data_IF_443631003629
#
_entry.id   IF_443631003629
#
_cell.length_a   1.000
_cell.length_b   1.000
_cell.length_c   1.000
_cell.angle_alpha   90.00
_cell.angle_beta   90.00
_cell.angle_gamma   90.00
#
_symmetry.space_group_name_H-M   'P 1'
#
loop_
_entity.id
_entity.type
_entity.pdbx_description
1 polymer ?
#
# COMPACT_ATOMS: atom_id res chain seq x y z
N UNK A 1 8.13 20.57 12.12
CA UNK A 1 8.23 20.19 10.56
C UNK A 1 6.80 18.80 10.50
N UNK A 2 5.98 19.13 10.44
CA UNK A 2 4.51 18.56 9.85
C UNK A 2 5.20 17.66 8.23
N UNK A 3 5.35 15.90 8.78
CA UNK A 3 5.56 15.16 7.72
C UNK A 3 4.68 14.32 7.25
N UNK A 4 3.46 14.67 6.21
CA UNK A 4 2.43 13.81 5.78
C UNK A 4 2.14 13.05 4.57
N UNK A 5 3.80 12.81 4.13
CA UNK A 5 4.27 11.97 2.64
C UNK A 5 4.00 10.48 3.94
N UNK A 6 4.26 9.55 2.93
CA UNK A 6 4.51 8.22 3.21
C UNK A 6 5.86 7.93 3.77
N UNK A 7 5.70 7.29 5.02
CA UNK A 7 6.88 7.13 5.83
C UNK A 7 7.98 6.23 5.19
N UNK A 8 7.65 5.83 4.34
CA UNK A 8 8.49 4.83 3.30
C UNK A 8 9.89 5.39 2.63
N UNK A 9 9.07 6.71 2.11
CA UNK A 9 10.29 8.01 1.63
C UNK A 9 10.88 8.62 2.91
N UNK A 10 10.67 8.28 3.83
CA UNK A 10 12.40 8.85 4.62
C UNK A 10 13.24 8.20 4.61
N UNK A 11 13.54 6.56 3.86
CA UNK A 11 14.03 6.00 3.64
C UNK A 11 15.35 6.52 2.47
N UNK A 12 14.48 7.40 1.19
CA UNK A 12 15.02 7.92 0.11
C UNK A 12 16.36 9.39 0.55
N UNK A 13 17.21 8.95 -0.03
CA UNK A 13 18.52 10.33 0.33
C UNK A 13 18.28 11.71 0.46
N UNK A 14 17.11 11.88 -0.65
CA UNK A 14 16.53 13.51 -0.57
C UNK A 14 15.87 13.39 0.95
N UNK A 15 15.12 12.71 0.90
CA UNK A 15 14.01 12.97 2.43
C UNK A 15 14.79 13.01 3.69
N UNK A 16 15.67 11.98 3.69
CA UNK A 16 16.94 11.75 4.57
C UNK A 16 17.37 13.55 5.09
N UNK A 17 18.17 14.05 3.70
CA UNK A 17 18.77 15.06 3.84
C UNK A 17 17.69 16.66 4.34
N UNK A 18 16.62 16.23 4.36
CA UNK A 18 15.43 17.38 4.47
C UNK A 18 15.36 17.20 5.69
N UNK A 19 15.18 16.01 6.71
CA UNK A 19 15.05 15.96 8.27
C UNK A 19 16.30 15.96 8.38
N UNK A 20 17.51 15.80 8.59
CA UNK A 20 18.68 15.44 9.10
C UNK A 20 18.60 17.40 8.71
N UNK A 21 18.74 18.18 8.16
CA UNK A 21 18.84 19.30 7.74
C UNK A 21 17.50 20.09 8.83
N UNK A 22 16.36 19.63 9.04
CA UNK A 22 15.32 20.00 9.92
C UNK A 22 15.64 20.17 11.28
N UNK A 23 16.41 19.25 11.32
CA UNK A 23 16.38 18.48 13.33
C UNK A 23 18.09 19.45 13.42
N UNK A 24 18.77 19.52 12.73
CA UNK A 24 20.50 20.35 12.54
C UNK A 24 19.50 21.97 12.96
N UNK A 25 18.61 22.29 13.16
CA UNK A 25 17.47 23.65 13.10
C UNK A 25 16.86 23.51 14.49
N UNK A 26 17.09 22.43 15.10
CA UNK A 26 15.93 21.95 16.21
C UNK A 26 14.70 21.69 16.20
N UNK A 27 14.44 21.32 14.87
CA UNK A 27 13.05 21.05 14.72
C UNK A 27 12.32 19.75 15.15
N UNK A 28 11.17 20.21 15.63
CA UNK A 28 10.82 18.35 15.65
C UNK A 28 10.09 18.11 14.23
N UNK A 29 9.95 17.04 14.11
CA UNK A 29 9.20 16.23 13.07
C UNK A 29 8.35 15.31 13.33
N UNK A 30 6.85 15.74 12.83
CA UNK A 30 5.83 14.92 13.42
C UNK A 30 5.22 14.29 12.15
N UNK A 31 4.69 12.88 12.37
CA UNK A 31 4.65 12.06 11.07
C UNK A 31 2.77 12.21 11.20
N UNK A 32 1.91 12.78 10.32
CA UNK A 32 0.61 12.91 10.09
C UNK A 32 0.18 12.31 8.90
N UNK A 33 0.63 11.11 8.41
CA UNK A 33 0.57 10.14 7.06
C UNK A 33 -1.24 9.82 7.39
N UNK A 34 -1.84 9.97 6.28
CA UNK A 34 -3.04 8.88 5.74
C UNK A 34 -2.99 8.42 4.79
N UNK A 35 -3.25 6.63 4.78
CA UNK A 35 -2.99 5.81 3.71
C UNK A 35 -4.33 6.34 2.38
N UNK A 36 -3.80 6.30 1.39
CA UNK A 36 -4.73 6.53 0.23
C UNK A 36 -5.65 5.60 -0.26
N UNK A 37 -5.18 4.24 0.72
CA UNK A 37 -5.42 2.98 -0.10
C UNK A 37 -6.25 2.20 1.37
N UNK A 38 -7.32 0.88 0.82
CA UNK A 38 -8.36 0.61 1.06
C UNK A 38 -7.51 -0.48 2.49
N UNK A 39 -7.86 -0.71 3.31
CA UNK A 39 -7.56 -1.50 4.02
C UNK A 39 -7.82 -2.76 3.70
N UNK A 40 -7.14 -4.13 4.83
CA UNK A 40 -7.78 -5.31 3.73
C UNK A 40 -9.40 -5.47 3.86
N UNK A 41 -9.66 -5.39 5.78
CA UNK A 41 -11.27 -5.11 6.02
C UNK A 41 -12.00 -4.39 5.11
N UNK A 42 -11.69 -3.75 4.86
CA UNK A 42 -12.63 -2.55 3.34
C UNK A 42 -12.69 -3.49 2.16
N UNK A 43 -11.59 -4.26 1.87
CA UNK A 43 -11.29 -4.50 0.70
C UNK A 43 -12.45 -6.05 0.91
N UNK A 44 -12.35 -6.40 1.91
CA UNK A 44 -12.74 -8.01 2.13
C UNK A 44 -14.42 -7.37 2.03
N UNK A 45 -15.01 -6.22 2.67
CA UNK A 45 -16.26 -5.83 2.87
C UNK A 45 -16.94 -5.45 1.32
N UNK A 46 -15.87 -5.10 0.57
CA UNK A 46 -16.22 -4.75 -1.42
C UNK A 46 -16.45 -6.44 -1.78
N UNK A 47 -15.37 -7.50 -1.42
CA UNK A 47 -15.43 -8.19 -1.72
C UNK A 47 -17.28 -9.45 -1.72
N UNK A 48 -17.33 -9.07 -0.38
CA UNK A 48 -18.44 -9.40 0.15
C UNK A 48 -19.86 -9.10 -0.51
N UNK A 49 -19.72 -7.93 -0.77
CA UNK A 49 -21.48 -7.09 -1.35
C UNK A 49 -21.12 -7.24 -3.01
N UNK A 50 -19.80 -7.52 -3.74
CA UNK A 50 -20.42 -7.75 -5.23
C UNK A 50 -20.38 -8.89 -5.46
N UNK A 51 -19.77 -9.75 -4.60
CA UNK A 51 -19.65 -11.25 -4.75
C UNK A 51 -18.89 -11.57 -5.97
N UNK A 52 -17.73 -11.09 -6.54
CA UNK A 52 -17.12 -11.55 -7.63
C UNK A 52 -16.84 -13.00 -8.31
N UNK A 53 -17.26 -13.23 -9.16
CA UNK A 53 -16.73 -14.74 -9.82
C UNK A 53 -15.46 -15.08 -9.87
N UNK A 54 -14.34 -13.96 -10.09
CA UNK A 54 -12.78 -14.09 -9.79
C UNK A 54 -12.30 -12.85 -9.03
N UNK A 55 -11.23 -13.02 -8.59
CA UNK A 55 -10.61 -11.66 -7.82
C UNK A 55 -9.11 -12.07 -8.26
N UNK A 56 -9.10 -10.77 -8.58
CA UNK A 56 -7.46 -10.80 -9.50
C UNK A 56 -6.66 -9.35 -8.66
N UNK A 57 -6.02 -9.73 -7.33
CA UNK A 57 -5.02 -8.42 -6.94
C UNK A 57 -4.29 -7.83 -7.92
N UNK A 58 -4.19 -6.92 -7.81
CA UNK A 58 -3.58 -5.67 -8.53
C UNK A 58 -2.80 -4.40 -7.72
N UNK A 59 -1.42 -4.30 -8.16
CA UNK A 59 -0.96 -3.08 -7.41
C UNK A 59 -0.72 -3.60 -6.14
N UNK A 60 -0.15 -4.68 -5.51
CA UNK A 60 -0.12 -5.07 -4.14
C UNK A 60 1.26 -5.99 -4.08
N UNK A 61 2.27 -5.64 -3.14
CA UNK A 61 3.25 -6.56 -2.89
C UNK A 61 3.22 -7.96 -2.16
N UNK A 62 1.28 -8.13 -1.86
CA UNK A 62 0.89 -8.90 -0.72
C UNK A 62 -0.03 -9.79 -1.83
N UNK A 63 -0.14 -9.94 -3.15
CA UNK A 63 -0.75 -10.71 -3.65
C UNK A 63 -1.43 -11.90 -3.49
N UNK A 64 -0.36 -12.79 -2.75
CA UNK A 64 -0.70 -14.33 -2.16
C UNK A 64 -1.66 -14.46 -1.06
N UNK A 65 -1.75 -13.12 -0.32
CA UNK A 65 -2.65 -12.74 0.77
C UNK A 65 -4.10 -13.12 0.27
N UNK A 66 -4.70 -12.86 -0.89
CA UNK A 66 -5.40 -12.80 -1.32
C UNK A 66 -6.17 -14.45 -1.71
N UNK A 67 -4.66 -15.15 -2.32
CA UNK A 67 -5.03 -16.79 -2.31
C UNK A 67 -5.85 -17.58 -0.78
N UNK A 68 -4.70 -16.84 0.17
CA UNK A 68 -5.08 -17.46 1.13
C UNK A 68 -6.61 -17.13 1.74
N UNK A 69 -6.99 -16.00 1.51
CA UNK A 69 -8.46 -15.48 2.14
C UNK A 69 -9.15 -15.67 1.09
N UNK A 70 -9.42 -15.64 -0.15
CA UNK A 70 -9.90 -16.29 -1.32
C UNK A 70 -9.82 -17.18 -2.47
N UNK A 71 -10.44 -18.23 -2.67
CA UNK A 71 -10.73 -19.39 -3.62
C UNK A 71 -10.54 -18.75 -4.77
N UNK A 72 -11.32 -17.79 -4.92
CA UNK A 72 -11.51 -17.22 -6.61
C UNK A 72 -10.44 -16.64 -6.76
N UNK A 73 -9.01 -16.27 -6.24
CA UNK A 73 -8.19 -15.56 -6.73
C UNK A 73 -7.31 -15.87 -7.67
N UNK A 74 -6.93 -15.17 -8.61
CA UNK A 74 -5.74 -15.68 -9.69
C UNK A 74 -4.93 -14.38 -9.48
N UNK A 75 -3.59 -15.18 -9.33
CA UNK A 75 -2.25 -13.80 -9.06
C UNK A 75 -1.78 -14.41 -10.56
N UNK A 76 -1.75 -13.22 -11.21
CA UNK A 76 -0.58 -13.32 -12.02
C UNK A 76 0.27 -12.20 -11.98
N UNK A 77 1.76 -11.97 -12.92
CA UNK A 77 2.70 -11.60 -12.66
C UNK A 77 2.68 -10.43 -13.80
N UNK A 78 3.84 -9.28 -13.97
CA UNK A 78 3.93 -8.70 -15.16
C UNK A 78 4.29 -9.46 -16.21
N UNK A 79 3.39 -8.96 -17.19
CA UNK A 79 3.17 -9.72 -19.14
C UNK A 79 2.27 -10.58 -18.59
N UNK A 80 1.74 -11.63 -17.72
CA UNK A 80 1.55 -13.00 -17.71
C UNK A 80 -0.06 -12.63 -18.49
N UNK A 81 -0.65 -13.60 -19.25
CA UNK A 81 -1.84 -13.35 -19.74
C UNK A 81 -2.84 -14.18 -18.77
N UNK A 82 -3.76 -13.86 -18.40
CA UNK A 82 -5.23 -14.41 -17.54
C UNK A 82 -6.22 -14.68 -18.72
N UNK A 83 -5.96 -15.75 -18.82
CA UNK A 83 -7.41 -16.50 -19.83
C UNK A 83 -8.53 -17.11 -18.75
N UNK A 84 -9.90 -16.79 -19.18
CA UNK A 84 -10.60 -16.75 -18.52
C UNK A 84 -11.67 -17.50 -19.10
#
# INVERSE_FOLDING_TARGET
>A
MIYSFWSGYKKTHKVKRLLDYASSMGMETIDLHTSGHAPMEIIQNVIDTCRPKKIIPVHTEGAELFRSKFTNSIIAKDGEAIIL
#
